data_IF_814658894009
#
_entry.id   IF_814658894009
#
_cell.length_a   1.000
_cell.length_b   1.000
_cell.length_c   1.000
_cell.angle_alpha   90.00
_cell.angle_beta   90.00
_cell.angle_gamma   90.00
#
_symmetry.space_group_name_H-M   'P 1'
#
loop_
_entity.id
_entity.type
_entity.pdbx_description
1 polymer ?
#
# COMPACT_ATOMS: atom_id res chain seq x y z
N UNK A 1 11.98 4.16 -16.02
CA UNK A 1 10.45 5.08 -15.05
C UNK A 1 10.95 6.41 -14.26
N UNK A 2 10.67 7.29 -14.34
CA UNK A 2 11.49 8.86 -13.80
C UNK A 2 10.35 8.74 -12.42
N UNK A 3 11.62 8.41 -11.24
CA UNK A 3 10.84 8.59 -10.00
C UNK A 3 10.69 9.79 -9.24
N UNK A 4 11.75 10.11 -9.38
CA UNK A 4 11.67 11.93 -8.68
C UNK A 4 10.41 12.50 -9.72
N UNK A 5 9.89 12.74 -10.84
CA UNK A 5 9.21 13.22 -11.60
C UNK A 5 8.13 12.36 -11.06
N UNK A 6 7.45 11.14 -10.67
CA UNK A 6 6.22 10.85 -10.17
C UNK A 6 6.08 11.36 -8.86
N UNK A 7 6.96 12.01 -8.09
CA UNK A 7 6.88 12.34 -6.63
C UNK A 7 6.46 14.03 -6.82
N UNK A 8 7.58 14.52 -8.28
CA UNK A 8 6.59 15.59 -8.19
C UNK A 8 4.93 16.15 -8.54
N UNK A 9 4.95 15.16 -9.27
CA UNK A 9 3.32 15.36 -9.82
C UNK A 9 2.73 15.18 -8.37
N UNK A 10 2.95 13.74 -7.88
CA UNK A 10 2.06 13.38 -6.30
C UNK A 10 2.00 14.87 -5.77
N UNK A 11 2.90 15.56 -5.83
CA UNK A 11 3.42 16.62 -4.25
C UNK A 11 2.27 17.72 -5.38
N UNK A 12 2.60 18.31 -6.19
CA UNK A 12 1.47 18.90 -7.27
C UNK A 12 0.38 18.96 -6.89
N UNK A 13 -0.38 17.81 -7.32
CA UNK A 13 -1.80 17.00 -6.78
C UNK A 13 -2.06 17.53 -5.52
N UNK A 14 -1.92 16.97 -4.87
CA UNK A 14 -1.61 16.87 -3.09
C UNK A 14 -1.59 18.93 -2.79
N UNK A 15 -0.84 19.56 -3.41
CA UNK A 15 -0.97 21.01 -3.28
C UNK A 15 -2.27 21.75 -3.95
N UNK A 16 -2.91 21.25 -4.55
CA UNK A 16 -3.92 21.42 -5.51
C UNK A 16 -5.30 21.03 -4.35
N UNK A 17 -4.86 19.82 -4.54
CA UNK A 17 -6.36 19.22 -3.05
C UNK A 17 -6.52 19.63 -1.72
N UNK A 18 -5.06 20.08 -1.00
CA UNK A 18 -5.07 21.26 -0.07
C UNK A 18 -5.69 22.61 0.29
N UNK A 19 -6.00 22.95 -0.86
CA UNK A 19 -6.67 24.49 -1.02
C UNK A 19 -8.20 24.27 -0.65
N UNK A 20 -8.73 22.70 -0.83
CA UNK A 20 -10.02 22.73 -0.30
C UNK A 20 -10.26 22.15 0.82
N UNK A 21 -9.17 21.60 1.74
CA UNK A 21 -9.15 20.55 3.02
C UNK A 21 -8.04 20.39 3.46
N UNK A 22 -7.91 20.70 4.85
CA UNK A 22 -6.72 20.31 5.49
C UNK A 22 -6.61 18.67 5.52
N UNK A 23 -8.18 17.86 5.59
CA UNK A 23 -8.08 16.57 6.15
C UNK A 23 -8.02 16.00 4.54
N UNK A 24 -6.25 15.40 4.35
CA UNK A 24 -5.80 14.66 3.14
C UNK A 24 -4.92 13.67 3.63
N UNK A 25 -5.24 12.32 3.40
CA UNK A 25 -4.20 11.50 3.68
C UNK A 25 -3.73 10.87 2.52
N UNK A 26 -2.70 10.42 2.31
CA UNK A 26 -1.68 10.10 0.66
C UNK A 26 -2.24 8.60 1.45
N UNK A 27 -2.42 7.96 0.04
CA UNK A 27 -2.57 6.74 -0.08
C UNK A 27 -1.56 5.92 -1.32
N UNK A 28 -0.21 5.70 -1.15
CA UNK A 28 0.99 5.72 -1.95
C UNK A 28 1.24 7.00 -2.68
N UNK A 29 1.70 6.72 -3.36
CA UNK A 29 2.71 7.74 -4.46
C UNK A 29 1.41 8.61 -5.04
N UNK A 30 0.35 7.66 -5.61
CA UNK A 30 -0.66 8.24 -6.68
C UNK A 30 -1.78 8.39 -6.21
N UNK A 31 -2.08 7.58 -5.06
CA UNK A 31 -3.66 8.43 -4.20
C UNK A 31 -3.80 8.55 -3.11
N UNK A 32 -4.86 9.25 -2.49
CA UNK A 32 -4.84 9.67 -1.65
C UNK A 32 -6.74 10.12 -1.57
N UNK A 33 -6.80 9.38 0.04
CA UNK A 33 -8.30 10.24 0.55
C UNK A 33 -8.07 11.46 1.05
N UNK A 34 -9.38 12.52 0.74
CA UNK A 34 -9.61 14.00 1.13
C UNK A 34 -11.23 13.95 1.71
N UNK A 35 -11.13 14.73 2.89
CA UNK A 35 -12.68 14.45 3.77
C UNK A 35 -12.83 16.34 3.42
N UNK A 36 -13.74 16.54 2.64
CA UNK A 36 -14.57 17.77 1.95
C UNK A 36 -15.47 18.10 2.83
N UNK A 37 -16.40 17.21 3.95
CA UNK A 37 -17.26 17.36 4.62
C UNK A 37 -17.60 18.64 5.13
N UNK A 38 -16.03 19.60 5.96
CA UNK A 38 -16.24 20.69 6.17
C UNK A 38 -16.51 21.57 5.01
N UNK A 39 -15.87 21.63 3.95
CA UNK A 39 -16.19 22.42 2.88
C UNK A 39 -16.98 22.68 1.70
N UNK A 40 -18.18 22.00 2.29
CA UNK A 40 -19.19 22.18 1.73
C UNK A 40 -19.59 23.43 1.15
N UNK A 41 -19.94 24.20 2.55
CA UNK A 41 -19.87 25.60 2.48
C UNK A 41 -19.38 26.46 1.80
N UNK A 42 -18.28 26.42 1.33
CA UNK A 42 -17.55 27.01 0.44
C UNK A 42 -17.34 26.93 -1.31
N UNK A 43 -17.24 25.24 -1.66
CA UNK A 43 -17.12 24.88 -2.30
C UNK A 43 -18.05 24.61 -3.12
N UNK A 44 -19.90 23.65 -2.10
CA UNK A 44 -20.82 23.48 -2.82
C UNK A 44 -20.54 21.84 -2.30
N UNK A 45 -21.43 21.65 -3.34
CA UNK A 45 -21.96 19.66 -3.26
C UNK A 45 -20.61 19.01 -3.76
N UNK A 46 -20.85 17.91 -3.02
CA UNK A 46 -18.83 17.01 -3.58
C UNK A 46 -18.77 16.74 -4.73
N UNK A 47 -20.55 16.52 -5.11
CA UNK A 47 -19.96 15.98 -6.72
C UNK A 47 -19.60 17.31 -7.83
N UNK A 48 -19.82 18.68 -8.00
CA UNK A 48 -19.93 20.04 -8.09
C UNK A 48 -18.17 19.73 -7.94
N UNK A 49 -17.73 19.57 -6.52
CA UNK A 49 -16.54 19.39 -5.84
C UNK A 49 -15.37 19.00 -7.00
N UNK A 50 -15.72 17.42 -6.80
CA UNK A 50 -14.88 16.59 -7.15
C UNK A 50 -14.86 16.88 -9.17
N UNK A 51 -15.88 17.34 -9.71
CA UNK A 51 -15.51 18.03 -11.27
C UNK A 51 -14.81 18.74 -11.15
N UNK A 52 -14.74 20.06 -10.45
CA UNK A 52 -13.92 20.98 -10.30
C UNK A 52 -12.45 20.41 -9.98
N UNK A 53 -12.38 19.59 -9.13
CA UNK A 53 -11.06 18.73 -9.28
C UNK A 53 -10.15 18.35 -10.09
N UNK A 54 -11.05 17.08 -11.07
CA UNK A 54 -10.88 17.09 -12.02
C UNK A 54 -10.38 18.21 -13.32
N UNK A 55 -10.86 19.12 -13.30
CA UNK A 55 -10.71 19.89 -14.44
C UNK A 55 -9.58 21.01 -14.18
N UNK A 56 -9.45 21.10 -13.02
CA UNK A 56 -8.29 21.80 -12.17
C UNK A 56 -7.06 21.31 -12.12
N UNK A 57 -7.18 20.30 -11.84
CA UNK A 57 -5.68 18.92 -12.25
C UNK A 57 -5.42 18.42 -13.75
N UNK A 58 -6.48 18.70 -14.40
CA UNK A 58 -6.17 18.67 -15.93
C UNK A 58 -5.70 19.81 -16.90
N UNK A 59 -6.10 20.91 -16.28
CA UNK A 59 -5.63 21.80 -16.56
C UNK A 59 -4.56 22.69 -16.33
N UNK A 60 -3.93 22.52 -14.95
CA UNK A 60 -2.98 22.58 -14.46
C UNK A 60 -1.57 22.05 -14.82
N UNK A 61 -2.08 20.91 -14.68
CA UNK A 61 -0.62 19.65 -14.43
C UNK A 61 -1.01 18.58 -15.67
N UNK A 62 -2.15 18.37 -16.84
CA UNK A 62 -2.12 18.18 -17.79
C UNK A 62 -2.14 16.16 -17.91
N UNK A 63 -2.79 16.00 -16.23
CA UNK A 63 -2.91 14.47 -15.59
C UNK A 63 -4.50 14.78 -16.10
N UNK A 64 -4.96 13.35 -15.91
CA UNK A 64 -5.98 12.74 -15.29
C UNK A 64 -6.17 12.23 -14.05
N UNK A 65 -7.24 12.28 -13.46
CA UNK A 65 -7.50 11.69 -12.17
C UNK A 65 -8.78 10.65 -12.31
N UNK A 66 -9.10 9.75 -11.65
CA UNK A 66 -10.23 9.36 -11.56
C UNK A 66 -10.84 9.08 -10.06
N UNK A 67 -11.59 10.04 -10.02
CA UNK A 67 -12.61 10.39 -8.26
C UNK A 67 -13.77 9.61 -7.58
N UNK A 68 -13.77 8.95 -6.80
CA UNK A 68 -14.76 8.38 -5.93
C UNK A 68 -14.75 9.01 -5.03
N UNK A 69 -16.25 9.57 -5.10
CA UNK A 69 -17.05 10.54 -3.68
C UNK A 69 -18.26 9.48 -3.12
N UNK A 70 -17.73 9.19 -1.83
CA UNK A 70 -18.77 8.76 -0.69
C UNK A 70 -18.66 9.04 0.65
N UNK A 71 -19.21 8.12 1.15
CA UNK A 71 -19.14 8.58 2.92
C UNK A 71 -18.61 7.85 3.93
N UNK A 72 -16.93 7.33 3.61
CA UNK A 72 -16.02 6.77 3.99
C UNK A 72 -15.01 6.78 2.77
N UNK A 73 -13.54 5.93 3.28
CA UNK A 73 -12.14 5.74 2.83
C UNK A 73 -12.34 4.92 1.69
N UNK A 74 -13.26 3.41 2.17
CA UNK A 74 -13.53 2.04 1.68
C UNK A 74 -14.04 2.27 0.49
N UNK A 75 -15.63 3.15 0.81
CA UNK A 75 -16.50 3.39 -0.79
C UNK A 75 -15.96 4.11 -1.46
N UNK A 76 -15.24 5.34 -1.28
CA UNK A 76 -14.59 6.26 -1.85
C UNK A 76 -13.40 5.63 -3.13
N UNK A 77 -12.24 4.88 -2.34
CA UNK A 77 -11.65 4.06 -3.12
C UNK A 77 -11.95 3.57 -4.13
N UNK A 78 -13.07 2.67 -3.66
CA UNK A 78 -13.76 1.59 -4.54
C UNK A 78 -14.57 2.01 -6.01
N UNK A 79 -15.14 3.68 -5.27
CA UNK A 79 -15.22 4.05 -6.61
C UNK A 79 -14.98 5.17 -7.48
N UNK A 80 -13.47 5.11 -6.92
CA UNK A 80 -12.07 5.98 -7.71
C UNK A 80 -11.79 4.17 -8.78
N UNK A 81 -11.99 3.90 -8.60
CA UNK A 81 -11.60 2.61 -9.25
C UNK A 81 -12.64 2.02 -10.33
N UNK A 82 -13.94 2.23 -10.22
CA UNK A 82 -14.78 1.91 -11.10
C UNK A 82 -15.80 2.09 -11.94
N UNK A 83 -14.19 3.32 -12.40
CA UNK A 83 -14.83 3.99 -13.60
C UNK A 83 -13.57 4.38 -13.95
N UNK A 84 -12.35 4.18 -14.27
CA UNK A 84 -11.05 4.16 -15.27
C UNK A 84 -11.02 4.44 -16.35
N UNK A 85 -9.85 4.74 -17.60
CA UNK A 85 -9.33 6.57 -16.58
C UNK A 85 -10.15 7.61 -16.64
N UNK A 86 -10.08 8.47 -16.03
CA UNK A 86 -10.88 9.77 -15.82
C UNK A 86 -12.58 10.11 -15.27
N UNK A 87 -12.74 8.58 -14.37
CA UNK A 87 -14.24 8.97 -14.24
C UNK A 87 -14.38 9.46 -12.70
N UNK A 88 -15.85 9.59 -12.60
CA UNK A 88 -16.26 10.16 -11.79
C UNK A 88 -17.36 9.50 -10.86
N UNK A 89 -17.61 8.98 -9.41
CA UNK A 89 -18.52 7.62 -9.34
C UNK A 89 -18.90 8.25 -7.60
N UNK A 90 -19.83 8.90 -8.02
CA UNK A 90 -20.90 8.84 -6.36
C UNK A 90 -21.42 7.71 -6.20
N UNK A 91 -20.96 7.37 -4.82
CA UNK A 91 -21.68 6.00 -4.62
C UNK A 91 -22.04 6.87 -2.68
N UNK A 92 -23.62 6.47 -3.12
CA UNK A 92 -24.53 6.67 -1.98
C UNK A 92 -24.86 5.52 -1.11
N UNK A 93 -25.11 5.78 -0.13
CA UNK A 93 -26.00 4.43 0.69
C UNK A 93 -27.12 3.57 0.28
N UNK A 94 -27.93 4.70 -0.82
CA UNK A 94 -28.86 4.11 -1.25
C UNK A 94 -28.62 3.26 -2.51
N UNK A 95 -27.55 3.93 -3.42
CA UNK A 95 -27.35 3.13 -4.48
C UNK A 95 -25.72 1.66 -4.46
N UNK A 96 -25.14 1.98 -3.34
CA UNK A 96 -24.38 1.02 -3.00
C UNK A 96 -24.41 -0.52 -3.08
N UNK A 97 -25.43 -1.03 -2.68
CA UNK A 97 -25.90 -2.59 -2.86
C UNK A 97 -25.86 -2.63 -4.27
N UNK A 98 -26.67 -2.18 -4.99
CA UNK A 98 -26.63 -2.43 -6.09
C UNK A 98 -25.64 -2.06 -7.30
N UNK A 99 -24.93 -1.02 -7.02
CA UNK A 99 -23.27 -0.58 -7.68
C UNK A 99 -22.29 -1.65 -7.27
N UNK A 100 -22.54 -1.84 -5.78
CA UNK A 100 -21.35 -2.79 -5.20
C UNK A 100 -20.81 -4.20 -5.37
N UNK A 101 -22.39 -4.53 -4.39
CA UNK A 101 -22.58 -6.00 -4.49
C UNK A 101 -22.12 -6.77 -5.65
N UNK A 102 -22.70 -6.70 -7.05
CA UNK A 102 -22.32 -7.56 -8.40
C UNK A 102 -21.06 -7.62 -8.05
N UNK A 103 -19.87 -6.59 -7.88
CA UNK A 103 -18.73 -6.65 -8.14
C UNK A 103 -17.44 -7.37 -7.77
N UNK A 104 -16.38 -8.01 -8.18
CA UNK A 104 -15.82 -9.39 -7.93
C UNK A 104 -15.27 -9.09 -6.20
N UNK A 105 -14.98 -9.95 -5.31
CA UNK A 105 -14.80 -9.38 -4.23
C UNK A 105 -13.10 -8.97 -4.33
N UNK A 106 -12.43 -9.30 -5.18
CA UNK A 106 -11.22 -8.85 -5.45
C UNK A 106 -11.33 -6.92 -5.91
N UNK A 107 -12.34 -6.56 -6.22
CA UNK A 107 -12.29 -4.89 -6.35
C UNK A 107 -12.26 -4.21 -4.69
N UNK A 108 -12.09 -5.30 -3.61
CA UNK A 108 -12.61 -4.45 -2.60
C UNK A 108 -11.14 -4.31 -2.06
N UNK A 109 -10.53 -2.94 -1.29
CA UNK A 109 -9.03 -2.77 -0.59
C UNK A 109 -9.08 -3.98 0.65
N UNK A 110 -8.23 -4.39 0.10
CA UNK A 110 -7.10 -5.37 1.00
C UNK A 110 -7.48 -6.91 0.58
N UNK A 111 -8.51 -7.32 -0.31
CA UNK A 111 -8.74 -8.34 -1.01
C UNK A 111 -7.58 -8.64 -2.44
N UNK A 112 -6.27 -9.14 -2.20
CA UNK A 112 -5.48 -9.15 -3.25
C UNK A 112 -6.06 -10.82 -3.79
N UNK A 113 -4.99 -11.08 -4.71
CA UNK A 113 -5.21 -12.56 -5.86
C UNK A 113 -5.39 -14.29 -4.52
N UNK A 114 -4.38 -13.47 -3.21
CA UNK A 114 -4.09 -14.74 -2.28
C UNK A 114 -5.42 -14.82 -1.57
N UNK A 115 -5.83 -14.02 -0.90
CA UNK A 115 -7.39 -13.67 -0.39
C UNK A 115 -8.23 -14.14 -1.07
N UNK A 116 -8.66 -13.67 -2.48
CA UNK A 116 -9.38 -14.14 -3.45
C UNK A 116 -9.55 -15.62 -3.31
N UNK A 117 -8.21 -16.15 -3.69
CA UNK A 117 -8.05 -17.32 -3.93
C UNK A 117 -8.71 -18.23 -3.09
N UNK A 118 -8.69 -17.97 -1.73
CA UNK A 118 -9.28 -18.46 -0.41
C UNK A 118 -10.63 -18.06 -0.36
N UNK A 119 -11.27 -17.07 -1.07
CA UNK A 119 -12.64 -16.81 -0.72
C UNK A 119 -13.39 -17.91 -1.72
N UNK A 120 -12.79 -18.06 -2.90
CA UNK A 120 -13.67 -18.63 -3.61
C UNK A 120 -13.85 -20.44 -3.36
N UNK A 121 -12.79 -20.97 -2.72
CA UNK A 121 -13.33 -22.20 -2.05
C UNK A 121 -14.47 -22.35 -1.37
N UNK A 122 -14.31 -21.36 -0.56
CA UNK A 122 -15.83 -20.94 0.11
C UNK A 122 -17.15 -20.94 -0.58
N UNK A 123 -16.78 -20.32 -2.07
CA UNK A 123 -17.78 -19.72 -2.75
C UNK A 123 -18.75 -18.47 -2.47
N UNK A 124 -16.88 -17.58 -2.24
CA UNK A 124 -16.99 -15.73 -2.27
C UNK A 124 -16.44 -15.29 -3.29
N UNK A 125 -17.48 -15.06 -4.21
CA UNK A 125 -16.97 -14.53 -5.59
C UNK A 125 -16.92 -12.89 -5.42
N UNK A 126 -18.34 -12.20 -4.79
CA UNK A 126 -18.92 -10.53 -5.27
C UNK A 126 -18.54 -9.96 -3.99
N UNK A 127 -18.48 -9.18 -3.70
CA UNK A 127 -18.59 -7.83 -2.33
C UNK A 127 -19.74 -8.26 -1.51
N UNK A 128 -20.98 -8.82 -2.27
CA UNK A 128 -22.09 -8.92 -2.16
C UNK A 128 -22.23 -10.51 -1.25
N UNK A 129 -21.82 -11.31 -1.47
CA UNK A 129 -21.48 -12.71 -0.87
C UNK A 129 -20.61 -12.33 0.11
N UNK A 130 -19.35 -11.82 0.44
CA UNK A 130 -18.95 -11.29 1.19
C UNK A 130 -19.20 -10.79 2.57
N UNK A 131 -20.22 -9.31 1.99
CA UNK A 131 -20.94 -8.87 3.25
C UNK A 131 -21.89 -9.93 3.57
N UNK A 132 -22.14 -10.99 2.88
CA UNK A 132 -23.71 -12.08 3.85
C UNK A 132 -22.74 -13.11 4.15
N UNK A 133 -21.44 -13.57 3.97
CA UNK A 133 -20.94 -14.70 4.46
C UNK A 133 -20.91 -14.55 5.85
N UNK A 134 -21.09 -15.95 6.49
CA UNK A 134 -21.15 -16.42 7.66
C UNK A 134 -20.29 -15.70 8.72
N UNK A 135 -19.92 -14.86 10.03
CA UNK A 135 -18.57 -14.46 10.37
C UNK A 135 -17.86 -15.84 10.59
N UNK A 136 -18.52 -16.55 11.83
CA UNK A 136 -17.85 -18.16 12.11
C UNK A 136 -16.58 -18.23 10.68
N UNK A 137 -17.69 -18.48 9.33
CA UNK A 137 -16.52 -18.42 8.06
C UNK A 137 -15.49 -18.10 7.59
N UNK A 138 -15.44 -16.31 7.49
CA UNK A 138 -14.51 -15.57 7.25
C UNK A 138 -13.55 -15.70 8.52
N UNK A 139 -14.13 -15.80 10.06
CA UNK A 139 -13.30 -15.91 10.80
C UNK A 139 -12.35 -17.02 11.07
N UNK A 140 -12.63 -18.06 10.31
CA UNK A 140 -12.00 -19.11 10.08
C UNK A 140 -11.21 -19.59 9.71
N UNK A 141 -10.87 -18.65 8.31
CA UNK A 141 -9.97 -18.50 7.13
C UNK A 141 -9.07 -17.60 7.05
N UNK A 142 -10.09 -16.44 7.69
CA UNK A 142 -8.58 -15.17 7.77
C UNK A 142 -8.49 -14.49 9.30
N UNK A 143 -9.08 -15.49 10.43
CA UNK A 143 -9.59 -14.48 11.67
C UNK A 143 -9.91 -13.36 11.68
N UNK A 144 -9.29 -12.40 12.48
CA UNK A 144 -9.96 -10.96 12.73
C UNK A 144 -10.17 -10.37 11.43
N UNK A 145 -8.81 -10.30 10.58
CA UNK A 145 -9.22 -9.48 9.42
C UNK A 145 -10.66 -10.01 8.09
N UNK A 146 -10.90 -11.17 8.22
CA UNK A 146 -12.14 -11.65 7.30
C UNK A 146 -13.53 -10.72 7.95
N UNK A 147 -13.48 -10.70 9.63
CA UNK A 147 -14.40 -9.37 9.65
C UNK A 147 -13.94 -8.28 9.25
N UNK A 148 -13.40 -7.58 9.30
CA UNK A 148 -12.56 -6.66 8.71
C UNK A 148 -13.40 -6.09 7.43
N UNK A 149 -12.95 -7.37 6.87
CA UNK A 149 -13.38 -7.48 5.14
C UNK A 149 -15.24 -7.45 5.03
N UNK A 150 -15.50 -8.31 5.80
CA UNK A 150 -16.71 -8.03 6.11
C UNK A 150 -17.62 -6.75 6.05
N UNK A 151 -16.89 -6.22 7.00
CA UNK A 151 -17.27 -4.64 7.83
C UNK A 151 -17.36 -3.37 6.24
N UNK A 152 -15.98 -4.04 5.42
CA UNK A 152 -15.98 -3.44 4.20
C UNK A 152 -16.54 -3.72 2.91
N UNK A 153 -17.05 -4.78 2.79
CA UNK A 153 -17.94 -5.14 1.78
C UNK A 153 -19.37 -4.78 2.42
N UNK A 154 -20.19 -4.62 3.18
CA UNK A 154 -21.10 -3.71 3.71
C UNK A 154 -20.88 -2.10 3.49
N UNK A 155 -19.75 -1.59 3.38
CA UNK A 155 -19.59 -0.27 3.98
C UNK A 155 -19.38 0.26 4.79
N UNK A 156 -19.00 -0.29 5.62
CA UNK A 156 -18.63 0.11 6.79
C UNK A 156 -17.30 0.73 7.11
N UNK A 157 -16.65 1.74 7.05
CA UNK A 157 -15.39 1.74 7.50
C UNK A 157 -15.52 3.08 8.60
N UNK A 158 -15.12 3.03 9.60
CA UNK A 158 -15.04 4.18 10.55
C UNK A 158 -13.63 5.04 10.47
N UNK A 159 -13.00 4.82 10.06
CA UNK A 159 -11.78 4.74 9.90
C UNK A 159 -11.57 6.58 9.41
N UNK A 160 -11.05 7.67 10.05
CA UNK A 160 -11.24 9.30 9.65
C UNK A 160 -9.97 9.13 8.49
N UNK A 161 -10.09 10.34 7.68
CA UNK A 161 -9.01 10.79 7.12
C UNK A 161 -8.12 11.73 7.98
N UNK A 162 -6.97 11.39 7.74
CA UNK A 162 -5.50 11.86 8.62
C UNK A 162 -5.89 13.41 8.18
N UNK A 163 -5.47 14.33 9.24
CA UNK A 163 -4.97 15.38 8.63
C UNK A 163 -3.34 15.45 7.69
N UNK A 164 -3.52 16.40 6.88
CA UNK A 164 -2.26 16.45 5.94
C UNK A 164 -0.56 16.54 7.03
N UNK A 165 0.38 15.69 6.78
CA UNK A 165 1.17 16.05 7.69
C UNK A 165 1.43 15.12 8.71
N UNK A 166 0.45 14.27 9.22
CA UNK A 166 0.36 13.54 10.41
C UNK A 166 1.28 12.47 10.33
N UNK A 167 1.84 12.70 11.69
CA UNK A 167 3.09 11.82 12.31
C UNK A 167 2.78 10.35 11.52
N UNK A 168 3.70 9.84 10.37
CA UNK A 168 3.70 8.52 10.13
C UNK A 168 4.45 7.63 11.08
N UNK A 169 4.27 6.76 11.37
CA UNK A 169 5.14 5.81 12.38
C UNK A 169 5.78 5.10 11.23
N UNK A 170 7.00 5.37 11.19
CA UNK A 170 8.29 4.13 10.55
C UNK A 170 8.35 3.48 11.07
N UNK A 171 7.90 1.92 10.35
CA UNK A 171 8.12 0.63 10.97
C UNK A 171 9.48 -0.03 10.38
N UNK A 172 9.77 -0.11 9.51
CA UNK A 172 10.91 -0.27 8.94
C UNK A 172 11.69 0.72 7.83
N UNK A 173 12.75 0.72 7.30
CA UNK A 173 13.59 1.18 6.11
C UNK A 173 13.92 -0.11 5.37
N UNK A 174 13.77 0.35 4.01
CA UNK A 174 14.23 -1.20 3.12
C UNK A 174 14.50 -0.46 1.90
N UNK A 175 15.33 -1.59 1.36
CA UNK A 175 15.93 -1.21 -0.29
C UNK A 175 15.77 -2.92 -0.90
N UNK A 176 15.60 -2.34 -2.27
CA UNK A 176 15.72 -3.55 -2.86
C UNK A 176 16.43 -3.48 -4.44
N UNK A 177 17.46 -4.67 -5.17
CA UNK A 177 17.59 -4.41 -6.71
C UNK A 177 17.47 -5.78 -6.98
N UNK A 178 16.82 -5.55 -8.31
CA UNK A 178 17.09 -6.85 -9.67
C UNK A 178 18.30 -6.93 -10.08
N UNK A 179 19.34 -7.69 -10.30
CA UNK A 179 20.45 -8.44 -10.47
C UNK A 179 20.27 -8.00 -11.58
N UNK A 180 21.89 -7.35 -12.71
CA UNK A 180 21.23 -7.30 -14.23
C UNK A 180 21.93 -8.86 -14.61
N UNK A 181 22.77 -9.54 -13.53
CA UNK A 181 22.68 -10.78 -14.07
C UNK A 181 22.76 -11.73 -12.68
N UNK A 182 22.32 -13.39 -12.81
CA UNK A 182 22.80 -13.75 -11.60
C UNK A 182 24.06 -13.96 -10.63
N UNK A 183 23.86 -14.24 -9.46
CA UNK A 183 25.08 -13.82 -8.48
C UNK A 183 25.38 -15.26 -7.88
N UNK A 184 26.47 -15.28 -8.54
CA UNK A 184 26.95 -16.53 -8.31
C UNK A 184 28.17 -17.25 -7.20
N UNK A 185 28.47 -15.86 -6.54
CA UNK A 185 29.73 -16.10 -6.00
C UNK A 185 29.15 -15.17 -4.28
N UNK A 186 30.19 -15.47 -3.31
CA UNK A 186 29.68 -15.07 -2.20
C UNK A 186 30.05 -13.33 -2.02
N UNK A 187 31.13 -12.98 -2.70
CA UNK A 187 31.92 -11.33 -3.22
C UNK A 187 30.76 -10.81 -3.96
N UNK A 188 29.50 -11.40 -4.98
CA UNK A 188 28.66 -10.57 -5.79
C UNK A 188 27.91 -10.09 -4.58
N UNK A 189 27.17 -11.41 -3.64
CA UNK A 189 26.07 -10.98 -2.97
C UNK A 189 26.75 -10.32 -1.77
N UNK A 190 28.18 -9.78 -1.41
CA UNK A 190 28.31 -8.85 -0.05
C UNK A 190 28.26 -7.56 -0.94
N UNK A 191 28.45 -7.64 -1.96
CA UNK A 191 28.63 -6.27 -2.73
C UNK A 191 27.24 -5.83 -2.55
N UNK A 192 26.23 -6.71 -3.33
CA UNK A 192 24.96 -5.69 -3.61
C UNK A 192 24.50 -5.79 -1.90
N UNK A 193 24.57 -6.43 -1.34
CA UNK A 193 24.30 -6.34 0.64
C UNK A 193 25.01 -5.43 0.87
N UNK A 194 26.04 -4.77 0.83
CA UNK A 194 26.88 -3.58 0.86
C UNK A 194 26.22 -2.16 0.79
N UNK A 195 25.80 -2.22 -1.02
CA UNK A 195 25.42 -0.86 -1.34
C UNK A 195 23.89 -1.16 -1.34
N UNK A 196 23.11 -2.23 -0.71
CA UNK A 196 21.93 -1.73 -0.32
C UNK A 196 21.48 -1.27 1.30
N UNK A 197 22.57 -1.56 2.14
CA UNK A 197 22.74 -1.33 3.19
C UNK A 197 23.52 -0.08 3.56
N UNK A 198 24.33 0.87 2.39
CA UNK A 198 24.60 1.65 2.74
C UNK A 198 23.37 2.88 2.44
N UNK A 199 22.51 2.63 1.01
CA UNK A 199 21.47 3.44 0.60
C UNK A 199 20.12 3.10 2.09
N UNK A 200 20.31 2.30 2.83
CA UNK A 200 19.03 2.00 4.40
C UNK A 200 19.63 2.67 5.05
N UNK A 201 21.08 2.83 5.50
CA UNK A 201 21.83 3.41 6.38
C UNK A 201 21.74 4.93 6.22
N UNK A 202 22.03 5.22 4.93
CA UNK A 202 21.48 6.92 4.65
C UNK A 202 20.44 7.30 4.96
N UNK A 203 19.18 6.77 4.25
CA UNK A 203 17.83 7.14 4.80
C UNK A 203 16.99 7.15 6.34
N UNK A 204 17.88 5.89 6.68
CA UNK A 204 17.47 5.88 8.06
C UNK A 204 18.14 6.99 9.03
N UNK A 205 19.97 7.46 8.52
CA UNK A 205 20.22 8.58 9.29
C UNK A 205 19.48 10.19 8.98
N UNK A 206 18.39 10.03 7.87
CA UNK A 206 18.10 11.72 6.88
C UNK A 206 16.78 11.47 7.97
N UNK A 207 16.08 10.21 8.37
CA UNK A 207 15.34 10.43 9.34
C UNK A 207 15.21 10.42 10.41
N UNK A 208 16.36 10.31 11.22
CA UNK A 208 17.00 10.29 12.29
C UNK A 208 16.38 8.96 13.45
N UNK A 209 16.28 7.73 12.82
CA UNK A 209 15.94 6.48 13.22
C UNK A 209 17.32 5.78 12.98
N UNK A 210 17.34 4.38 14.12
CA UNK A 210 18.37 3.74 14.28
C UNK A 210 17.39 2.42 14.48
N UNK A 211 17.98 1.49 13.76
CA UNK A 211 16.88 -0.04 14.03
C UNK A 211 17.90 -0.85 14.99
N UNK A 212 17.56 -2.29 14.82
CA UNK A 212 17.83 -3.67 15.57
C UNK A 212 18.52 -4.74 14.71
N UNK A 213 16.70 -4.89 14.34
CA UNK A 213 16.47 -5.87 12.90
C UNK A 213 16.73 -6.05 11.72
N UNK A 214 17.68 -6.57 10.95
CA UNK A 214 17.75 -6.93 10.12
C UNK A 214 16.94 -7.99 9.26
N UNK A 215 16.44 -7.40 8.32
CA UNK A 215 15.76 -8.54 7.45
C UNK A 215 16.36 -8.77 6.22
N UNK A 216 16.68 -9.50 5.26
CA UNK A 216 17.13 -10.03 4.20
C UNK A 216 15.95 -10.86 3.21
N UNK A 217 15.66 -10.13 1.77
CA UNK A 217 14.80 -10.86 1.23
C UNK A 217 15.70 -11.57 -0.14
N UNK A 218 15.59 -13.05 -0.55
CA UNK A 218 15.98 -13.18 -1.53
C UNK A 218 15.28 -13.86 -2.37
N UNK A 219 15.47 -13.48 -3.99
CA UNK A 219 15.07 -14.04 -5.03
C UNK A 219 15.88 -14.67 -6.26
N UNK A 220 15.48 -15.92 -6.06
CA UNK A 220 16.75 -16.46 -7.52
C UNK A 220 15.58 -16.23 -8.76
N UNK A 221 16.49 -17.29 -9.59
CA UNK A 221 16.16 -16.50 -11.45
C UNK A 221 15.03 -18.09 -11.22
N UNK A 222 14.62 -18.84 -10.74
CA UNK A 222 12.87 -19.40 -11.17
C UNK A 222 12.17 -18.84 -10.10
N UNK A 223 12.17 -17.69 -9.78
CA UNK A 223 11.34 -16.59 -8.83
C UNK A 223 11.06 -17.49 -7.31
N UNK A 224 11.45 -18.25 -6.95
CA UNK A 224 11.80 -18.57 -5.99
C UNK A 224 12.12 -17.94 -4.83
N UNK A 225 11.48 -17.23 -3.52
CA UNK A 225 11.74 -16.66 -2.60
C UNK A 225 11.95 -17.19 -1.23
N UNK A 226 13.18 -16.70 -0.44
CA UNK A 226 13.28 -17.27 0.78
C UNK A 226 13.16 -15.35 1.71
N UNK A 227 12.68 -15.70 3.04
CA UNK A 227 13.54 -14.09 4.13
C UNK A 227 13.78 -14.77 5.33
N UNK A 228 15.05 -14.23 5.72
CA UNK A 228 15.93 -14.69 6.64
C UNK A 228 16.23 -13.16 7.88
N UNK A 229 15.69 -12.98 9.03
CA UNK A 229 15.78 -11.48 9.91
C UNK A 229 16.79 -12.25 11.16
N UNK A 230 17.62 -11.00 11.47
CA UNK A 230 18.26 -11.35 12.99
C UNK A 230 18.58 -9.96 13.28
N UNK A 231 18.62 -9.82 14.84
CA UNK A 231 19.15 -8.78 15.59
C UNK A 231 20.50 -8.71 15.86
N UNK A 232 20.79 -7.09 15.52
CA UNK A 232 22.11 -6.72 15.68
C UNK A 232 22.06 -6.56 17.59
N UNK A 233 23.37 -6.31 17.82
CA UNK A 233 23.68 -6.77 19.95
C UNK A 233 22.90 -4.90 19.97
N UNK A 234 22.97 -4.00 19.53
CA UNK A 234 22.42 -2.36 19.36
C UNK A 234 21.92 -2.20 18.45
N UNK A 235 21.37 -0.63 18.82
CA UNK A 235 20.59 -0.03 17.50
C UNK A 235 21.89 0.37 16.58
N UNK A 236 21.71 0.66 15.35
CA UNK A 236 22.36 1.42 14.46
C UNK A 236 21.78 1.67 13.70
N UNK A 237 22.49 2.16 12.72
CA UNK A 237 22.45 3.32 11.28
C UNK A 237 23.80 3.48 10.50
N UNK A 238 24.41 2.30 10.81
CA UNK A 238 25.98 2.17 9.99
C UNK A 238 25.74 1.18 8.87
N UNK A 239 26.06 1.62 7.74
CA UNK A 239 25.83 0.43 6.53
C UNK A 239 26.77 -0.46 6.48
N UNK A 240 28.26 -0.64 7.09
CA UNK A 240 29.22 -1.90 7.39
C UNK A 240 28.30 -2.85 8.47
N UNK A 241 27.77 -2.59 9.45
CA UNK A 241 27.45 -3.32 10.25
C UNK A 241 25.63 -4.28 9.82
N UNK A 242 25.09 -3.29 9.32
CA UNK A 242 23.90 -4.00 8.56
C UNK A 242 24.43 -4.79 7.41
N UNK A 243 25.14 -4.63 6.77
CA UNK A 243 25.88 -5.37 5.71
C UNK A 243 26.35 -6.60 6.37
N UNK A 244 27.31 -6.76 6.93
CA UNK A 244 27.69 -7.96 7.87
C UNK A 244 26.69 -8.99 8.45
N UNK A 245 25.03 -8.10 8.93
CA UNK A 245 24.39 -8.66 10.09
C UNK A 245 23.54 -9.53 8.37
N UNK A 246 23.28 -8.88 7.23
CA UNK A 246 23.15 -9.38 6.33
C UNK A 246 23.70 -10.75 5.61
N UNK A 247 25.29 -10.64 5.19
CA UNK A 247 26.13 -11.45 4.85
C UNK A 247 25.73 -12.71 6.16
N UNK A 248 25.99 -12.93 6.87
CA UNK A 248 25.34 -13.59 8.46
C UNK A 248 24.00 -14.56 8.52
N UNK A 249 23.11 -13.89 7.84
CA UNK A 249 21.86 -14.25 7.98
C UNK A 249 21.73 -15.25 6.15
N UNK A 250 22.48 -14.75 5.66
CA UNK A 250 22.65 -16.11 3.91
C UNK A 250 23.37 -16.83 4.40
N UNK A 251 24.73 -17.02 4.63
CA UNK A 251 25.30 -18.12 5.07
C UNK A 251 24.97 -19.03 6.09
N UNK A 252 24.27 -18.47 7.23
CA UNK A 252 23.55 -19.45 8.01
C UNK A 252 22.10 -21.11 7.16
N UNK A 253 21.50 -20.44 5.72
CA UNK A 253 21.07 -20.95 5.14
C UNK A 253 22.07 -22.01 4.47
N UNK A 254 22.75 -21.93 3.69
CA UNK A 254 23.94 -22.66 2.74
C UNK A 254 24.65 -23.48 3.54
N UNK A 255 24.36 -23.54 5.11
CA UNK A 255 24.79 -24.75 5.85
C UNK A 255 23.83 -25.62 6.57
N UNK A 256 22.58 -24.95 6.07
CA UNK A 256 21.86 -26.08 6.55
C UNK A 256 21.39 -26.93 5.43
N UNK A 257 21.33 -26.59 4.32
CA UNK A 257 21.29 -27.07 2.97
C UNK A 257 21.90 -27.86 2.49
N UNK A 258 23.25 -28.40 3.04
CA UNK A 258 24.18 -29.40 2.75
C UNK A 258 24.80 -30.45 3.68
N UNK A 259 23.53 -30.39 4.98
CA UNK A 259 23.17 -31.48 5.82
C UNK A 259 21.96 -32.40 4.78
N UNK A 260 21.22 -32.46 4.02
CA UNK A 260 20.36 -33.03 3.57
C UNK A 260 20.51 -33.64 2.39
N UNK A 261 21.46 -33.99 2.06
CA UNK A 261 21.62 -34.53 0.45
C UNK A 261 22.51 -35.98 0.74
#
# INVERSE_FOLDING_TARGET
PNFPLYVRFSRLVREILLEYTNQLEPFGIDECWIDVTGSEGLFGRSETLAKEIQQRIWKELGITVSIGASWNKVTAKLGSDYRKPHGLTMLSKSNYKAIVYPLPASDLLYVGAATMRKLRNYGIYTIGELATAPDSTLHGIFGKIGLILKQFALGNDQSPVSPYGSEIVIKSVGNSTTTPRDLETDEDVKLVYYVLAESVARRMRELGFKGRTVCISVRDNALASFTRQGKVAYYTNIGSEISSKSNGALQGKLSMGSADS
#
